data_IF_851754009525
#
_entry.id   IF_851754009525
#
_cell.length_a   1.000
_cell.length_b   1.000
_cell.length_c   1.000
_cell.angle_alpha   90.00
_cell.angle_beta   90.00
_cell.angle_gamma   90.00
#
_symmetry.space_group_name_H-M   'P 1'
#
loop_
_entity.id
_entity.type
_entity.pdbx_description
1 polymer ?
#
# COMPACT_ATOMS: atom_id res chain seq x y z
N UNK A 1 7.65 5.99 -80.74
CA UNK A 1 8.57 7.14 -80.70
C UNK A 1 8.01 8.07 -79.35
N UNK A 2 9.16 7.63 -78.01
CA UNK A 2 10.49 8.43 -78.12
C UNK A 2 10.49 9.82 -77.95
N UNK A 3 11.43 10.21 -77.42
CA UNK A 3 11.27 11.26 -76.95
C UNK A 3 11.06 12.41 -75.82
N UNK A 4 11.44 13.07 -74.71
CA UNK A 4 12.34 12.87 -74.09
C UNK A 4 13.31 14.50 -74.10
N UNK A 5 13.25 15.35 -72.78
CA UNK A 5 14.45 16.17 -72.29
C UNK A 5 13.97 16.51 -71.09
N UNK A 6 14.77 16.29 -69.92
CA UNK A 6 15.49 17.04 -69.15
C UNK A 6 15.80 18.20 -69.38
N UNK A 7 16.08 18.93 -67.78
CA UNK A 7 16.45 20.36 -67.69
C UNK A 7 17.09 19.28 -66.47
N UNK A 8 18.74 19.70 -66.63
CA UNK A 8 19.79 19.93 -65.44
C UNK A 8 20.78 20.95 -65.51
N UNK A 9 20.49 21.53 -64.02
CA UNK A 9 21.90 22.44 -63.79
C UNK A 9 22.33 23.95 -64.57
N UNK A 10 22.17 24.73 -63.63
CA UNK A 10 23.50 25.66 -63.40
C UNK A 10 23.28 26.40 -61.79
N UNK A 11 24.07 27.37 -61.26
CA UNK A 11 24.16 27.76 -60.11
C UNK A 11 24.42 29.34 -59.85
N UNK A 12 23.89 29.72 -58.77
CA UNK A 12 24.66 31.22 -58.29
C UNK A 12 25.19 30.87 -57.26
N UNK A 13 26.96 31.14 -56.76
CA UNK A 13 27.62 32.19 -55.79
C UNK A 13 27.56 31.58 -54.44
N UNK A 14 28.38 31.49 -53.72
CA UNK A 14 28.82 31.54 -52.68
C UNK A 14 28.58 32.76 -51.81
N UNK A 15 28.15 32.87 -50.80
CA UNK A 15 27.90 34.37 -49.79
C UNK A 15 27.85 33.35 -48.20
N UNK A 16 28.22 34.19 -47.23
CA UNK A 16 28.51 33.98 -46.18
C UNK A 16 27.34 33.15 -45.14
N UNK A 17 28.48 32.04 -44.24
CA UNK A 17 28.23 31.34 -43.50
C UNK A 17 28.15 32.55 -42.14
N UNK A 18 27.28 32.82 -40.87
CA UNK A 18 26.93 32.58 -40.23
C UNK A 18 25.86 33.21 -39.76
N UNK A 19 25.51 32.96 -37.94
CA UNK A 19 24.56 33.30 -37.49
C UNK A 19 22.88 32.82 -37.06
N UNK A 20 23.04 31.38 -37.39
CA UNK A 20 21.77 30.43 -37.29
C UNK A 20 21.50 30.04 -35.94
N UNK A 21 22.54 30.15 -35.00
CA UNK A 21 22.40 29.72 -33.73
C UNK A 21 22.16 30.56 -32.65
N UNK A 22 21.82 31.62 -32.64
CA UNK A 22 21.70 32.91 -31.97
C UNK A 22 20.05 32.76 -31.94
N UNK A 23 19.49 32.40 -32.52
CA UNK A 23 17.96 33.00 -32.02
C UNK A 23 16.66 31.92 -31.71
N UNK A 24 17.91 30.35 -32.06
CA UNK A 24 16.78 29.40 -31.33
C UNK A 24 16.92 29.08 -29.51
N UNK A 25 17.57 29.92 -29.06
CA UNK A 25 18.01 30.58 -27.35
C UNK A 25 16.82 31.14 -26.76
N UNK A 26 15.73 31.77 -27.72
CA UNK A 26 14.82 32.68 -26.98
C UNK A 26 13.41 31.94 -27.01
N UNK A 27 13.17 30.44 -27.06
CA UNK A 27 12.13 30.34 -26.56
C UNK A 27 12.17 29.07 -25.84
N UNK A 28 12.95 28.69 -25.36
CA UNK A 28 13.00 27.67 -24.18
C UNK A 28 12.94 28.50 -22.21
N UNK A 29 11.82 28.33 -21.70
CA UNK A 29 11.85 28.43 -20.34
C UNK A 29 13.21 28.08 -19.62
N UNK A 30 14.28 29.50 -19.12
CA UNK A 30 15.10 28.46 -18.18
C UNK A 30 14.88 28.27 -16.85
N UNK A 31 14.38 27.06 -17.26
CA UNK A 31 14.19 26.03 -15.79
C UNK A 31 15.46 26.30 -14.92
N UNK A 32 15.15 27.46 -13.84
CA UNK A 32 16.00 27.20 -12.56
C UNK A 32 15.98 26.03 -11.95
N UNK A 33 17.59 25.65 -11.32
CA UNK A 33 17.60 24.36 -10.82
C UNK A 33 16.20 24.87 -9.37
N UNK A 34 15.82 24.31 -8.75
CA UNK A 34 15.22 24.72 -7.48
C UNK A 34 16.44 24.55 -6.28
N UNK A 35 16.09 25.20 -5.88
CA UNK A 35 17.39 25.54 -4.31
C UNK A 35 17.25 24.53 -4.03
N UNK A 36 18.45 23.91 -4.14
CA UNK A 36 19.03 23.05 -2.97
C UNK A 36 19.05 23.22 -1.62
N UNK A 37 18.19 23.44 -0.98
CA UNK A 37 18.19 23.81 0.93
C UNK A 37 18.78 22.03 0.58
N UNK A 38 20.10 21.93 1.14
CA UNK A 38 21.01 20.98 1.44
C UNK A 38 20.40 20.89 3.08
N UNK A 39 19.76 19.09 2.52
CA UNK A 39 19.89 18.39 3.68
C UNK A 39 20.99 17.44 2.60
N UNK A 40 21.99 17.82 3.48
CA UNK A 40 23.18 16.91 2.82
C UNK A 40 22.97 15.38 3.26
N UNK A 41 22.39 14.61 2.50
CA UNK A 41 22.05 13.42 3.24
C UNK A 41 23.53 12.07 3.37
N UNK A 42 23.18 11.41 4.28
CA UNK A 42 24.32 10.83 5.05
C UNK A 42 25.10 9.92 4.12
N UNK A 43 25.05 9.84 3.23
CA UNK A 43 25.24 8.57 1.93
C UNK A 43 26.03 8.93 1.29
N UNK A 44 26.81 10.30 0.88
CA UNK A 44 27.17 10.70 -0.17
C UNK A 44 28.39 10.88 -0.21
N UNK A 45 29.61 10.31 1.16
CA UNK A 45 30.89 10.65 1.11
C UNK A 45 31.46 8.98 2.09
N UNK A 46 30.72 8.32 2.42
CA UNK A 46 31.66 6.96 3.44
C UNK A 46 31.64 5.73 2.60
N UNK A 47 33.35 5.78 2.42
CA UNK A 47 33.85 4.21 1.53
C UNK A 47 34.46 3.94 -0.01
N UNK A 48 35.87 4.54 -0.37
CA UNK A 48 36.50 3.71 -0.91
C UNK A 48 36.56 3.96 -2.75
N UNK A 49 37.58 3.99 -2.99
CA UNK A 49 37.64 4.11 -4.45
C UNK A 49 36.72 2.76 -5.61
N UNK A 50 36.80 4.14 -6.53
CA UNK A 50 36.18 3.13 -8.01
C UNK A 50 35.09 2.62 -8.34
N UNK A 51 33.97 2.24 -7.39
CA UNK A 51 32.65 1.70 -7.69
C UNK A 51 31.83 2.57 -7.40
N UNK A 52 31.54 3.18 -8.96
CA UNK A 52 30.34 3.80 -9.07
C UNK A 52 29.02 3.22 -9.16
N UNK A 53 28.71 3.39 -7.88
CA UNK A 53 27.58 2.52 -7.56
C UNK A 53 26.18 3.03 -8.59
N UNK A 54 25.10 1.98 -9.05
CA UNK A 54 24.86 2.23 -10.13
C UNK A 54 23.27 3.02 -9.60
N UNK A 55 22.82 4.03 -10.08
CA UNK A 55 22.00 5.22 -9.75
C UNK A 55 20.60 4.69 -9.14
N UNK A 56 19.85 3.25 -9.56
CA UNK A 56 18.92 3.06 -9.01
C UNK A 56 19.45 2.68 -6.94
N UNK A 57 20.93 2.00 -6.87
CA UNK A 57 20.98 1.86 -5.46
C UNK A 57 20.76 3.30 -4.23
N UNK A 58 21.39 4.47 -4.96
CA UNK A 58 21.29 5.25 -3.72
C UNK A 58 19.82 5.41 -3.60
N UNK A 59 18.43 5.58 -4.03
CA UNK A 59 17.24 5.47 -3.07
C UNK A 59 16.91 4.06 -2.11
N UNK A 60 17.74 3.50 -2.18
CA UNK A 60 17.30 2.40 -1.53
C UNK A 60 17.92 2.77 0.07
N UNK A 61 18.93 3.15 0.38
CA UNK A 61 19.27 3.71 1.45
C UNK A 61 17.93 4.82 1.94
N UNK A 62 17.10 5.56 1.53
CA UNK A 62 15.64 6.05 1.61
C UNK A 62 15.31 5.13 1.84
N UNK A 63 14.27 3.66 0.93
CA UNK A 63 13.65 3.15 1.60
C UNK A 63 14.40 2.12 3.04
N UNK A 64 15.50 2.15 3.38
CA UNK A 64 15.97 1.50 4.10
C UNK A 64 15.71 2.54 5.42
N UNK A 65 15.92 3.62 5.70
CA UNK A 65 15.68 4.40 6.51
C UNK A 65 14.36 4.59 6.60
N UNK A 66 13.16 4.54 5.73
CA UNK A 66 11.44 4.39 5.99
C UNK A 66 11.44 3.37 6.58
N UNK A 67 11.83 1.86 6.19
CA UNK A 67 11.61 0.37 7.01
C UNK A 67 12.32 1.02 8.71
N UNK A 68 13.35 1.43 8.72
CA UNK A 68 13.74 1.74 10.16
C UNK A 68 12.61 2.69 11.01
N UNK A 69 12.20 3.48 10.04
CA UNK A 69 11.79 4.59 10.82
C UNK A 69 10.01 4.22 10.69
N UNK A 70 9.71 3.07 10.15
CA UNK A 70 8.17 2.54 10.28
C UNK A 70 8.53 1.57 11.60
N UNK A 71 9.92 0.57 12.28
CA UNK A 71 9.28 -0.20 12.91
C UNK A 71 9.30 0.28 14.17
N UNK A 72 10.50 1.54 13.76
CA UNK A 72 10.87 2.52 15.62
C UNK A 72 8.71 2.86 15.51
N UNK A 73 8.10 3.59 14.98
CA UNK A 73 7.30 4.01 14.84
C UNK A 73 6.15 3.19 15.52
N UNK A 74 6.43 1.69 15.06
CA UNK A 74 6.07 0.28 15.63
C UNK A 74 5.99 0.39 17.57
N UNK A 75 7.30 0.21 17.16
CA UNK A 75 7.91 0.44 18.75
C UNK A 75 7.47 1.00 19.77
N UNK A 76 7.40 2.27 19.62
CA UNK A 76 6.71 3.88 20.20
C UNK A 76 5.26 3.73 20.30
N UNK A 77 4.63 3.38 19.02
CA UNK A 77 2.98 2.36 19.66
C UNK A 77 2.77 1.84 20.40
N UNK A 78 3.44 0.53 20.38
CA UNK A 78 3.32 -0.18 21.41
C UNK A 78 3.62 0.32 22.63
N UNK A 79 4.57 0.45 22.88
CA UNK A 79 5.47 1.46 24.33
C UNK A 79 4.29 2.33 25.05
N UNK A 80 3.77 3.35 23.86
CA UNK A 80 2.84 4.10 24.55
C UNK A 80 1.25 3.46 25.03
N UNK A 81 1.07 2.35 24.04
CA UNK A 81 -0.33 1.52 24.57
C UNK A 81 0.39 0.77 25.93
N UNK A 82 2.03 0.32 25.84
CA UNK A 82 1.94 -0.17 27.47
C UNK A 82 1.85 0.95 28.33
N UNK A 83 2.30 2.29 28.34
CA UNK A 83 1.78 3.27 29.42
C UNK A 83 0.46 3.66 29.62
N UNK A 84 0.15 3.56 28.86
CA UNK A 84 -1.68 4.34 28.47
C UNK A 84 -2.27 2.71 29.70
N UNK A 85 -2.28 1.65 29.20
CA UNK A 85 -2.81 0.57 28.93
C UNK A 85 -2.26 -1.13 29.41
N UNK A 86 -1.64 -1.01 30.08
CA UNK A 86 -0.66 -2.02 30.40
C UNK A 86 -1.73 -4.10 30.48
N UNK A 87 -2.58 -3.65 30.74
CA UNK A 87 -3.23 -4.96 30.86
C UNK A 87 -3.30 -5.02 29.26
N UNK A 88 -3.96 -4.23 28.34
CA UNK A 88 -4.22 -4.39 26.81
C UNK A 88 -2.82 -4.55 26.35
N UNK A 89 -2.00 -4.10 26.78
CA UNK A 89 -0.31 -4.75 25.96
C UNK A 89 -0.12 -5.64 26.37
N UNK A 90 -0.21 -6.37 27.71
CA UNK A 90 0.07 -7.56 27.89
C UNK A 90 -0.65 -8.75 26.86
N UNK A 91 -2.55 -8.72 27.27
CA UNK A 91 -2.58 -9.31 25.85
C UNK A 91 -1.91 -9.57 24.27
N UNK A 92 -2.17 -7.96 23.68
CA UNK A 92 -1.89 -7.63 22.58
C UNK A 92 -0.48 -8.53 22.36
N UNK A 93 0.66 -8.11 23.20
CA UNK A 93 2.13 -9.28 23.02
C UNK A 93 2.36 -10.30 22.61
N UNK A 94 1.32 -11.37 23.99
CA UNK A 94 0.93 -12.23 23.64
C UNK A 94 0.38 -12.73 21.93
N UNK A 95 -0.77 -12.20 21.90
CA UNK A 95 -1.80 -12.48 20.62
C UNK A 95 -0.52 -11.62 19.48
N UNK A 96 -0.27 -11.06 19.04
CA UNK A 96 1.01 -10.45 18.52
C UNK A 96 2.06 -11.63 18.28
N UNK A 97 2.62 -12.18 19.72
CA UNK A 97 3.96 -13.86 19.32
C UNK A 97 2.93 -14.65 19.03
N UNK A 98 2.07 -15.01 19.19
CA UNK A 98 1.14 -16.01 18.42
C UNK A 98 0.63 -16.09 16.85
N UNK A 99 0.70 -15.32 16.33
CA UNK A 99 -0.03 -14.43 15.31
C UNK A 99 1.59 -14.42 14.54
N UNK A 100 2.58 -14.10 14.87
CA UNK A 100 3.30 -14.35 14.02
C UNK A 100 4.47 -15.54 13.88
N UNK A 101 4.04 -16.55 14.88
CA UNK A 101 4.19 -18.01 15.00
C UNK A 101 3.53 -18.74 13.96
N UNK A 102 2.08 -18.55 14.06
CA UNK A 102 1.72 -19.23 12.84
C UNK A 102 2.16 -19.57 11.42
N UNK A 103 2.18 -20.62 10.78
CA UNK A 103 2.87 -21.02 9.82
C UNK A 103 2.10 -20.07 8.75
N UNK A 104 0.83 -19.85 8.77
CA UNK A 104 0.38 -19.00 7.61
C UNK A 104 1.06 -18.19 7.56
N UNK A 105 1.29 -17.37 8.40
CA UNK A 105 2.25 -15.89 8.46
C UNK A 105 3.61 -16.23 7.29
N UNK A 106 4.08 -16.87 7.84
CA UNK A 106 5.33 -17.56 6.83
C UNK A 106 5.13 -18.10 4.93
N UNK A 107 3.99 -18.26 5.34
CA UNK A 107 3.84 -18.80 3.68
C UNK A 107 2.97 -17.51 2.93
N UNK A 108 2.27 -16.61 3.54
CA UNK A 108 1.70 -15.65 2.88
C UNK A 108 3.10 -14.75 2.86
N UNK A 109 4.09 -14.40 3.78
CA UNK A 109 5.15 -13.56 3.42
C UNK A 109 5.88 -14.45 2.35
N UNK A 110 6.29 -15.05 1.96
CA UNK A 110 7.00 -16.33 1.21
C UNK A 110 6.32 -16.13 -0.52
N UNK A 111 5.42 -16.22 -0.34
CA UNK A 111 4.31 -16.16 -1.48
C UNK A 111 4.01 -14.61 -1.91
N UNK A 112 4.51 -13.51 -1.00
CA UNK A 112 4.15 -12.04 -0.83
C UNK A 112 5.95 -11.73 -1.93
N UNK A 113 6.61 -12.44 -1.46
CA UNK A 113 7.99 -11.93 -1.68
C UNK A 113 7.94 -12.74 -3.30
N UNK A 114 7.59 -13.93 -3.26
CA UNK A 114 8.05 -14.22 -4.79
C UNK A 114 6.85 -13.52 -5.60
N UNK A 115 6.05 -12.99 -5.48
CA UNK A 115 4.98 -12.07 -6.05
C UNK A 115 5.92 -11.65 -6.54
N UNK A 116 5.89 -10.44 -5.56
CA UNK A 116 7.02 -9.42 -5.82
C UNK A 116 7.88 -8.89 -6.31
N UNK A 117 8.87 -10.48 -6.55
CA UNK A 117 10.04 -10.15 -7.33
C UNK A 117 10.03 -10.66 -8.70
N UNK A 118 8.82 -11.40 -9.18
CA UNK A 118 8.35 -11.99 -10.47
C UNK A 118 7.63 -10.55 -11.39
N UNK A 119 6.73 -10.05 -9.86
CA UNK A 119 5.81 -8.76 -11.06
C UNK A 119 6.58 -7.31 -11.92
N UNK A 120 8.12 -7.23 -11.56
CA UNK A 120 9.06 -6.60 -12.51
C UNK A 120 9.17 -7.05 -13.96
N UNK A 121 9.60 -9.18 -13.58
CA UNK A 121 9.40 -9.31 -15.16
C UNK A 121 8.30 -9.81 -15.85
N UNK A 122 7.58 -9.79 -15.74
CA UNK A 122 5.99 -10.07 -16.26
C UNK A 122 5.23 -9.20 -16.63
N UNK A 123 5.75 -7.71 -16.18
CA UNK A 123 5.07 -6.39 -16.84
C UNK A 123 5.58 -6.30 -18.16
N UNK A 124 5.99 -6.94 -19.04
CA UNK A 124 6.78 -6.49 -20.37
C UNK A 124 5.69 -6.00 -21.55
N UNK A 125 4.63 -6.37 -21.23
CA UNK A 125 3.69 -6.32 -22.63
C UNK A 125 2.57 -4.86 -22.39
N UNK A 126 3.13 -4.01 -21.95
CA UNK A 126 2.67 -2.75 -21.64
C UNK A 126 2.54 -1.51 -22.13
N UNK A 127 3.14 -1.51 -23.54
CA UNK A 127 3.53 -0.65 -24.00
C UNK A 127 3.94 1.07 -23.41
N UNK A 128 5.05 0.84 -22.62
CA UNK A 128 5.10 2.32 -22.25
C UNK A 128 4.85 2.51 -20.58
N UNK A 129 3.66 1.77 -19.78
CA UNK A 129 2.97 2.35 -18.60
C UNK A 129 3.27 0.84 -17.46
N UNK A 130 4.67 0.38 -17.86
CA UNK A 130 4.97 -0.76 -17.19
C UNK A 130 4.95 -0.42 -15.74
N UNK A 131 5.51 1.03 -15.47
CA UNK A 131 5.73 1.48 -14.55
C UNK A 131 4.53 1.58 -13.12
N UNK A 132 3.50 1.92 -13.98
CA UNK A 132 2.01 2.52 -13.48
C UNK A 132 1.19 1.39 -12.90
N UNK A 133 1.25 0.11 -13.95
CA UNK A 133 0.53 -1.32 -13.61
C UNK A 133 1.81 -1.42 -12.53
N UNK A 134 3.23 -1.77 -12.67
CA UNK A 134 3.72 -2.48 -11.47
C UNK A 134 3.39 -2.02 -10.30
N UNK A 135 2.99 -0.11 -10.44
CA UNK A 135 2.64 0.69 -9.18
C UNK A 135 1.11 -0.18 -8.32
N UNK A 136 0.05 -0.25 -9.41
CA UNK A 136 -0.98 -0.53 -8.84
C UNK A 136 -1.19 -1.71 -7.96
N UNK A 137 -0.70 -3.13 -9.35
CA UNK A 137 -0.35 -4.65 -8.74
C UNK A 137 -0.05 -4.88 -7.70
N UNK A 138 1.14 -4.07 -7.21
CA UNK A 138 2.33 -4.83 -6.30
C UNK A 138 1.54 -3.90 -4.78
N UNK A 139 0.93 -2.90 -5.21
CA UNK A 139 0.04 -2.32 -3.63
C UNK A 139 -1.06 -3.28 -4.00
N UNK A 140 -1.81 -3.61 -4.64
CA UNK A 140 -2.73 -4.54 -4.76
C UNK A 140 -3.09 -5.68 -3.81
N UNK A 141 -1.37 -6.55 -4.23
CA UNK A 141 -0.78 -7.63 -3.81
C UNK A 141 -0.29 -7.90 -2.42
N UNK A 142 0.00 -6.76 -2.05
CA UNK A 142 0.28 -6.57 -0.41
C UNK A 142 -0.91 -5.82 0.27
N UNK A 143 -2.06 -5.33 -0.16
CA UNK A 143 -2.91 -5.32 0.47
C UNK A 143 -3.92 -6.55 0.90
N UNK A 144 -4.05 -7.56 -0.69
CA UNK A 144 -4.91 -8.71 -0.07
C UNK A 144 -4.12 -9.48 0.35
N UNK A 145 -3.13 -9.84 0.64
CA UNK A 145 -2.33 -10.53 1.19
C UNK A 145 -2.06 -10.26 2.81
N UNK A 146 -2.17 -9.08 3.04
CA UNK A 146 -2.56 -8.51 4.50
C UNK A 146 -3.82 -9.00 5.09
N UNK A 147 -4.93 -8.63 3.83
CA UNK A 147 -5.96 -8.96 4.30
C UNK A 147 -6.46 -10.20 4.88
N UNK A 148 -5.92 -10.94 3.90
CA UNK A 148 -6.21 -13.00 3.48
C UNK A 148 -4.94 -13.24 5.20
N UNK A 149 -4.09 -12.64 5.44
CA UNK A 149 -3.08 -12.82 6.68
C UNK A 149 -4.48 -12.28 7.92
N UNK A 150 -4.78 -11.09 8.10
CA UNK A 150 -5.37 -10.66 9.07
C UNK A 150 -7.00 -11.19 9.59
N UNK A 151 -7.95 -11.64 8.20
CA UNK A 151 -8.92 -12.45 8.61
C UNK A 151 -8.81 -14.17 8.92
N UNK A 152 -7.57 -14.54 8.64
CA UNK A 152 -6.97 -15.82 9.07
C UNK A 152 -6.64 -15.78 10.95
N UNK A 153 -5.70 -14.85 10.90
CA UNK A 153 -5.38 -14.70 11.99
C UNK A 153 -6.13 -14.44 13.19
N UNK A 154 -6.99 -13.76 12.77
CA UNK A 154 -8.58 -13.12 13.50
C UNK A 154 -8.90 -14.16 14.02
N UNK A 155 -9.78 -15.25 12.99
CA UNK A 155 -10.70 -16.38 13.02
C UNK A 155 -10.01 -17.26 14.11
N UNK A 156 -8.86 -17.77 13.70
CA UNK A 156 -8.04 -19.11 14.63
C UNK A 156 -8.29 -18.44 16.09
N UNK A 157 -7.53 -16.88 16.13
CA UNK A 157 -7.23 -16.59 17.70
C UNK A 157 -8.27 -16.29 18.39
N UNK A 158 -9.19 -15.83 17.54
CA UNK A 158 -10.83 -16.15 18.29
C UNK A 158 -11.43 -16.96 18.77
N UNK A 159 -11.74 -18.28 17.46
CA UNK A 159 -12.29 -19.31 17.73
C UNK A 159 -11.69 -20.11 18.84
N UNK A 160 -10.28 -20.17 18.60
CA UNK A 160 -9.70 -21.14 19.76
C UNK A 160 -9.78 -20.97 21.30
N UNK A 161 -10.23 -19.30 21.44
CA UNK A 161 -10.37 -19.14 22.62
C UNK A 161 -12.02 -19.20 23.67
N UNK A 162 -12.95 -19.12 22.38
CA UNK A 162 -13.75 -19.32 22.48
C UNK A 162 -14.72 -20.95 22.61
N UNK A 163 -13.95 -21.79 21.55
CA UNK A 163 -14.03 -23.21 21.58
C UNK A 163 -13.40 -24.25 22.80
N UNK A 164 -12.46 -23.44 23.32
CA UNK A 164 -11.30 -24.47 23.95
C UNK A 164 -12.00 -24.35 25.14
N UNK A 165 -12.75 -23.88 25.76
CA UNK A 165 -13.46 -23.79 27.42
C UNK A 165 -12.28 -23.31 28.41
N UNK A 166 -11.59 -22.17 27.88
CA UNK A 166 -10.41 -21.42 28.51
C UNK A 166 -11.11 -20.36 28.92
N UNK A 167 -12.12 -19.67 28.31
CA UNK A 167 -12.39 -18.31 28.92
C UNK A 167 -13.02 -18.79 30.37
N UNK A 168 -13.68 -20.06 30.92
CA UNK A 168 -13.74 -20.28 32.34
C UNK A 168 -12.95 -19.96 33.29
N UNK A 169 -11.89 -20.31 33.00
CA UNK A 169 -10.38 -20.22 33.16
C UNK A 169 -9.37 -18.62 33.39
N UNK A 170 -9.60 -18.00 32.76
CA UNK A 170 -9.69 -16.57 32.68
C UNK A 170 -9.91 -15.79 33.33
N UNK A 171 -11.45 -15.95 33.42
CA UNK A 171 -11.91 -15.20 34.62
C UNK A 171 -11.76 -15.18 36.42
N UNK A 172 -10.95 -16.24 36.29
CA UNK A 172 -9.86 -16.16 37.65
C UNK A 172 -9.38 -14.93 38.04
N UNK A 173 -8.75 -14.15 36.15
CA UNK A 173 -8.31 -13.08 36.37
C UNK A 173 -8.59 -12.47 36.24
N UNK A 174 -8.66 -10.86 37.00
CA UNK A 174 -9.33 -9.52 36.76
C UNK A 174 -9.54 -8.70 35.24
N UNK A 175 -9.84 -9.49 34.40
CA UNK A 175 -9.58 -9.01 32.56
C UNK A 175 -11.20 -8.38 32.44
N UNK A 176 -11.07 -7.46 31.93
CA UNK A 176 -12.39 -6.54 31.27
C UNK A 176 -12.24 -7.31 29.92
N UNK A 177 -13.45 -7.41 29.57
CA UNK A 177 -14.52 -7.95 28.30
C UNK A 177 -13.49 -7.20 27.08
N UNK A 178 -13.58 -5.71 27.22
CA UNK A 178 -12.89 -4.97 26.37
C UNK A 178 -12.14 -4.76 26.46
N UNK A 179 -11.09 -5.33 27.45
CA UNK A 179 -9.57 -5.10 26.89
C UNK A 179 -9.24 -6.44 26.63
N UNK A 180 -10.10 -7.52 26.26
CA UNK A 180 -9.61 -8.77 25.82
C UNK A 180 -9.90 -8.69 24.43
N UNK A 181 -11.12 -7.73 23.60
CA UNK A 181 -11.01 -7.57 22.25
C UNK A 181 -10.06 -6.75 22.07
N UNK A 182 -9.71 -5.66 22.41
CA UNK A 182 -9.34 -4.62 22.06
C UNK A 182 -7.77 -4.98 21.98
N UNK A 183 -6.83 -5.44 23.21
CA UNK A 183 -5.81 -6.36 23.10
C UNK A 183 -5.73 -7.35 22.16
N UNK A 184 -6.59 -8.09 21.57
CA UNK A 184 -6.85 -9.34 20.68
C UNK A 184 -6.57 -8.33 18.86
N UNK A 185 -7.09 -6.95 18.89
CA UNK A 185 -7.45 -7.15 17.90
C UNK A 185 -5.94 -5.97 17.45
N UNK A 186 -5.52 -5.35 18.93
CA UNK A 186 -4.12 -4.60 18.78
C UNK A 186 -3.03 -5.38 18.17
N UNK A 187 -2.64 -7.15 18.34
CA UNK A 187 -1.93 -8.06 18.43
C UNK A 187 -1.92 -8.47 16.98
N UNK A 188 -3.39 -8.65 16.41
CA UNK A 188 -3.25 -8.56 15.37
C UNK A 188 -3.17 -7.87 14.27
N UNK A 189 -3.38 -6.51 14.57
CA UNK A 189 -2.67 -5.53 13.67
C UNK A 189 -1.36 -5.06 13.82
N UNK A 190 -0.48 -5.73 14.67
CA UNK A 190 1.01 -5.68 14.83
C UNK A 190 1.63 -6.50 13.61
N UNK A 191 1.22 -8.30 13.96
CA UNK A 191 1.17 -8.83 12.92
C UNK A 191 1.66 -8.69 11.73
N UNK A 192 0.00 -7.60 11.30
CA UNK A 192 -0.28 -7.11 9.96
C UNK A 192 0.88 -5.87 9.57
N UNK A 193 0.72 -5.46 10.46
CA UNK A 193 2.01 -4.17 10.37
C UNK A 193 3.50 -4.67 10.40
N UNK A 194 3.78 -5.72 10.50
CA UNK A 194 5.38 -6.11 10.42
C UNK A 194 5.07 -7.00 8.99
N UNK A 195 3.88 -7.55 8.59
CA UNK A 195 3.78 -8.34 7.45
C UNK A 195 4.10 -6.88 6.10
N UNK A 196 3.71 -5.49 6.10
CA UNK A 196 3.42 -4.48 5.39
C UNK A 196 5.17 -3.78 5.70
N UNK A 197 5.65 -3.55 6.72
CA UNK A 197 6.62 -3.20 6.55
C UNK A 197 7.67 -4.55 5.50
N UNK A 198 7.75 -5.68 5.80
CA UNK A 198 8.55 -6.41 5.19
C UNK A 198 8.11 -6.37 3.75
N UNK A 199 7.04 -6.83 3.48
CA UNK A 199 6.76 -6.59 2.16
C UNK A 199 6.62 -5.24 1.36
N UNK A 200 6.64 -4.29 2.20
CA UNK A 200 6.04 -2.71 1.46
C UNK A 200 7.60 -2.47 1.36
N UNK A 201 8.96 -2.62 2.12
CA UNK A 201 10.21 -2.35 2.21
C UNK A 201 10.13 -3.02 0.46
N UNK A 202 10.03 -4.75 0.39
CA UNK A 202 10.72 -5.33 -0.90
C UNK A 202 9.76 -4.35 -2.37
N UNK A 203 8.89 -4.42 -1.94
CA UNK A 203 8.01 -3.59 -2.94
C UNK A 203 8.89 -2.37 -3.81
N UNK A 204 9.19 -1.00 -2.71
CA UNK A 204 9.88 -0.16 -2.55
C UNK A 204 10.81 -0.20 -3.26
N UNK A 205 11.72 -1.66 -3.03
CA UNK A 205 13.04 -1.34 -3.85
C UNK A 205 12.80 -2.20 -5.05
N UNK A 206 11.94 -3.14 -5.49
CA UNK A 206 11.28 -3.46 -6.50
C UNK A 206 11.09 -2.41 -7.84
N UNK A 207 10.29 -1.48 -7.37
CA UNK A 207 10.00 -0.27 -7.78
C UNK A 207 11.33 0.79 -8.25
N UNK A 208 12.26 0.51 -7.61
CA UNK A 208 13.25 1.49 -7.80
C UNK A 208 14.10 1.01 -8.99
N UNK A 209 14.14 -0.45 -8.83
CA UNK A 209 14.75 -1.28 -9.89
C UNK A 209 13.96 -1.42 -11.29
N UNK A 210 12.88 -1.59 -11.50
CA UNK A 210 12.01 -1.22 -12.87
C UNK A 210 12.01 0.50 -13.00
N UNK A 211 12.19 1.27 -11.98
CA UNK A 211 12.58 2.66 -12.80
C UNK A 211 13.44 2.71 -13.77
N UNK A 212 14.92 1.86 -13.57
CA UNK A 212 16.09 1.80 -13.97
C UNK A 212 16.18 1.16 -15.63
N UNK A 213 15.31 -0.32 -15.12
CA UNK A 213 15.48 -0.84 -16.06
C UNK A 213 14.64 -0.48 -17.50
N UNK A 214 13.50 0.15 -17.24
CA UNK A 214 12.68 1.08 -17.93
C UNK A 214 13.17 1.73 -18.76
N UNK A 215 14.37 2.50 -18.18
CA UNK A 215 14.71 3.55 -18.94
C UNK A 215 15.78 3.20 -20.02
N UNK A 216 16.10 1.58 -19.57
CA UNK A 216 17.26 0.92 -20.58
C UNK A 216 16.72 0.41 -21.63
N UNK A 217 15.48 -0.27 -21.63
CA UNK A 217 14.66 -0.83 -22.74
C UNK A 217 14.19 0.18 -23.86
N UNK A 218 13.63 1.25 -23.26
CA UNK A 218 13.52 2.82 -24.19
C UNK A 218 14.32 3.59 -24.98
N UNK A 219 15.59 3.13 -24.62
CA UNK A 219 16.88 3.97 -25.02
C UNK A 219 16.85 5.20 -24.56
N UNK A 220 16.25 5.56 -23.62
CA UNK A 220 16.22 6.99 -22.71
C UNK A 220 17.29 7.71 -22.45
N UNK A 221 18.05 8.11 -21.76
CA UNK A 221 19.16 8.76 -20.90
C UNK A 221 18.69 8.04 -19.66
N UNK A 222 19.61 7.28 -18.73
CA UNK A 222 19.78 7.11 -18.02
C UNK A 222 19.42 8.09 -16.55
N UNK A 223 18.17 7.39 -15.65
CA UNK A 223 16.83 8.43 -14.88
C UNK A 223 18.10 9.02 -14.03
N UNK A 224 18.33 10.12 -13.46
CA UNK A 224 18.72 10.35 -11.77
C UNK A 224 18.45 10.22 -11.15
N UNK A 225 19.23 9.32 -10.24
CA UNK A 225 19.11 9.59 -8.93
C UNK A 225 17.50 9.94 -8.21
N UNK A 226 18.04 11.33 -7.96
CA UNK A 226 16.21 12.36 -7.67
C UNK A 226 15.33 11.72 -8.34
N UNK A 227 14.78 10.91 -9.46
CA UNK A 227 13.90 11.18 -10.17
C UNK A 227 13.66 9.73 -9.64
N UNK A 228 14.17 8.72 -9.47
CA UNK A 228 14.29 7.18 -8.92
C UNK A 228 13.62 7.40 -7.02
N UNK A 229 13.73 8.74 -6.53
CA UNK A 229 13.61 9.00 -5.12
C UNK A 229 11.91 9.54 -4.98
N UNK A 230 11.70 10.01 -5.68
CA UNK A 230 10.74 10.88 -6.09
C UNK A 230 9.52 9.78 -6.65
N UNK A 231 9.77 8.99 -7.26
CA UNK A 231 9.10 7.68 -7.66
C UNK A 231 8.81 6.64 -6.32
N UNK A 232 9.28 6.46 -5.44
CA UNK A 232 9.18 5.81 -4.51
C UNK A 232 8.52 6.47 -3.15
N UNK A 233 8.87 7.87 -3.40
CA UNK A 233 8.38 8.59 -2.35
C UNK A 233 6.74 8.98 -2.76
N UNK A 234 6.20 8.65 -4.26
CA UNK A 234 4.93 8.87 -4.26
C UNK A 234 4.18 7.79 -3.55
N UNK A 235 4.68 6.29 -3.72
CA UNK A 235 3.83 5.23 -3.74
C UNK A 235 3.94 5.27 -2.27
N UNK A 236 4.99 5.77 -1.26
CA UNK A 236 5.16 5.46 0.51
C UNK A 236 3.81 5.49 0.79
N UNK A 237 2.63 6.46 0.51
CA UNK A 237 1.42 6.66 0.93
C UNK A 237 0.18 5.53 0.88
N UNK A 238 1.02 5.08 -0.57
CA UNK A 238 -0.23 4.36 -0.89
C UNK A 238 0.25 2.76 -0.02
N UNK A 239 1.00 2.55 0.52
CA UNK A 239 1.07 1.46 1.64
C UNK A 239 0.83 1.86 2.74
N UNK A 240 0.65 2.83 3.26
CA UNK A 240 -0.54 3.55 4.61
C UNK A 240 -1.84 3.06 4.30
N UNK A 241 -2.19 3.58 3.26
CA UNK A 241 -3.62 3.61 2.87
C UNK A 241 -4.12 2.16 2.97
N UNK A 242 -3.46 1.62 2.31
CA UNK A 242 -3.38 -0.44 2.13
C UNK A 242 -3.13 -0.84 3.95
N UNK A 243 -2.82 -0.56 4.50
CA UNK A 243 -2.47 -1.19 5.66
C UNK A 243 -3.95 -0.50 6.60
N UNK A 244 -4.47 1.06 6.37
CA UNK A 244 -5.41 1.34 7.22
C UNK A 244 -7.05 -0.24 6.25
N UNK A 245 -7.46 -0.01 5.12
CA UNK A 245 -8.00 -1.09 4.68
C UNK A 245 -7.88 -2.50 5.04
N UNK A 246 -6.55 -2.96 5.51
CA UNK A 246 -6.56 -4.28 6.47
C UNK A 246 -7.07 -4.35 7.74
N UNK A 247 -6.73 -2.81 8.81
CA UNK A 247 -7.06 -2.89 9.74
C UNK A 247 -9.03 -2.47 10.07
N UNK A 248 -9.60 -1.92 8.97
CA UNK A 248 -10.66 -2.32 8.95
C UNK A 248 -11.34 -3.47 8.57
N UNK A 249 -10.90 -4.27 7.68
CA UNK A 249 -10.83 -5.82 7.49
C UNK A 249 -10.67 -6.49 8.56
N UNK A 250 -9.73 -6.32 9.53
CA UNK A 250 -9.39 -7.19 11.03
C UNK A 250 -10.38 -6.60 11.89
N UNK A 251 -10.64 -5.70 11.84
CA UNK A 251 -11.95 -5.11 12.96
C UNK A 251 -12.98 -5.77 12.76
N UNK A 252 -13.28 -6.15 11.35
CA UNK A 252 -14.79 -6.30 10.82
C UNK A 252 -14.77 -8.22 11.46
N UNK A 253 -13.85 -8.55 11.11
CA UNK A 253 -13.42 -10.03 11.27
C UNK A 253 -13.13 -10.46 12.92
N UNK A 254 -12.93 -9.63 13.16
CA UNK A 254 -12.58 -9.92 15.42
C UNK A 254 -14.24 -9.56 15.51
N UNK A 255 -15.05 -8.39 15.11
CA UNK A 255 -16.43 -8.27 15.31
C UNK A 255 -17.26 -9.65 15.00
N UNK A 256 -17.28 -9.89 13.76
CA UNK A 256 -18.03 -11.68 13.47
C UNK A 256 -17.44 -12.89 13.79
N UNK A 257 -15.99 -13.29 14.20
CA UNK A 257 -15.78 -13.72 15.03
C UNK A 257 -16.50 -14.14 16.78
N UNK A 258 -17.01 -13.37 17.19
CA UNK A 258 -17.19 -12.91 18.05
C UNK A 258 -18.35 -14.63 18.48
N UNK A 259 -19.23 -14.39 17.74
CA UNK A 259 -20.52 -15.03 17.29
C UNK A 259 -20.12 -16.30 16.08
N UNK A 260 -19.43 -16.53 15.33
CA UNK A 260 -19.34 -17.35 14.19
C UNK A 260 -17.94 -18.10 14.55
N UNK A 261 -18.20 -19.22 14.32
CA UNK A 261 -17.22 -20.34 13.75
C UNK A 261 -16.05 -19.76 12.90
N UNK A 262 -15.37 -20.22 12.99
CA UNK A 262 -14.00 -20.18 12.10
C UNK A 262 -14.70 -20.07 10.19
N UNK A 263 -14.93 -20.71 9.68
CA UNK A 263 -15.41 -20.78 8.83
C UNK A 263 -16.67 -19.92 8.00
N UNK A 264 -17.72 -19.43 8.68
CA UNK A 264 -18.06 -18.82 8.64
C UNK A 264 -18.12 -17.19 8.69
N UNK A 265 -17.02 -17.23 9.38
CA UNK A 265 -16.61 -15.81 9.54
C UNK A 265 -15.31 -15.48 8.42
N UNK A 266 -14.58 -16.27 7.68
CA UNK A 266 -13.79 -15.98 6.70
C UNK A 266 -14.85 -15.89 5.18
N UNK A 267 -15.99 -16.64 5.30
CA UNK A 267 -16.47 -16.33 4.11
C UNK A 267 -17.42 -15.46 3.98
N UNK A 268 -17.68 -14.80 5.07
CA UNK A 268 -18.57 -13.08 5.00
C UNK A 268 -17.71 -12.28 4.70
N UNK A 269 -16.12 -12.48 5.88
CA UNK A 269 -15.86 -11.39 5.13
C UNK A 269 -14.81 -10.97 4.29
N UNK A 270 -15.03 -12.18 3.11
CA UNK A 270 -14.21 -12.24 1.99
C UNK A 270 -15.27 -11.83 0.82
N UNK A 271 -16.70 -12.26 1.45
CA UNK A 271 -18.02 -11.57 0.27
C UNK A 271 -17.78 -10.07 0.69
N UNK A 272 -17.72 -9.45 2.05
CA UNK A 272 -17.44 -8.22 2.33
C UNK A 272 -16.35 -7.09 1.45
N UNK A 273 -15.42 -8.28 1.54
CA UNK A 273 -13.93 -8.08 0.56
C UNK A 273 -14.64 -7.47 -0.91
N UNK A 274 -15.46 -8.55 -1.06
CA UNK A 274 -15.14 -8.68 -2.55
C UNK A 274 -16.62 -7.66 -2.71
N UNK A 275 -17.52 -7.45 -2.06
CA UNK A 275 -19.00 -6.38 -2.32
C UNK A 275 -18.43 -4.99 -1.87
N UNK A 276 -17.43 -4.90 -1.69
CA UNK A 276 -16.67 -3.42 -0.97
C UNK A 276 -16.06 -2.73 -2.52
N UNK A 277 -15.53 -3.45 -3.39
CA UNK A 277 -14.98 -3.34 -4.49
C UNK A 277 -15.67 -3.26 -5.92
N UNK A 278 -16.56 -4.47 -5.66
CA UNK A 278 -17.54 -4.65 -6.73
C UNK A 278 -18.58 -3.77 -7.14
N UNK A 279 -19.34 -2.57 -5.24
CA UNK A 279 -20.23 -1.74 -5.51
C UNK A 279 -19.94 -0.54 -6.13
N UNK A 280 -18.78 0.37 -5.70
CA UNK A 280 -18.85 1.37 -6.44
C UNK A 280 -18.58 1.11 -7.48
N UNK A 281 -17.67 0.18 -8.14
CA UNK A 281 -17.70 -0.17 -10.00
C UNK A 281 -18.57 -0.04 -10.45
N UNK A 282 -19.92 -0.55 -9.94
CA UNK A 282 -20.91 -0.72 -10.56
C UNK A 282 -21.76 0.07 -10.35
N UNK A 283 -22.31 1.35 -9.25
CA UNK A 283 -22.79 2.36 -8.95
C UNK A 283 -22.05 3.72 -10.31
N UNK A 284 -20.60 3.33 -10.37
CA UNK A 284 -20.25 4.48 -11.47
C UNK A 284 -20.39 3.97 -12.86
N UNK A 285 -20.61 2.68 -13.19
CA UNK A 285 -21.36 2.29 -14.45
C UNK A 285 -22.42 1.99 -15.10
N UNK A 286 -23.33 2.39 -14.09
CA UNK A 286 -24.72 2.79 -13.88
C UNK A 286 -24.84 3.77 -13.70
N UNK A 287 -24.37 5.16 -13.91
CA UNK A 287 -24.64 6.77 -13.49
C UNK A 287 -25.30 6.83 -14.95
N UNK A 288 -26.47 7.31 -15.24
CA UNK A 288 -27.71 7.55 -15.78
C UNK A 288 -28.46 6.75 -16.60
N UNK A 289 -28.18 5.41 -16.13
CA UNK A 289 -28.78 4.52 -16.68
C UNK A 289 -30.43 3.75 -15.85
N UNK A 290 -29.79 3.30 -14.56
CA UNK A 290 -30.45 2.77 -13.59
C UNK A 290 -30.77 3.35 -12.24
N UNK A 291 -31.78 4.12 -11.77
CA UNK A 291 -31.96 4.83 -10.64
C UNK A 291 -32.39 4.52 -9.33
N UNK A 292 -32.62 2.80 -9.82
CA UNK A 292 -33.10 1.77 -8.62
C UNK A 292 -31.63 1.32 -8.08
N UNK A 293 -30.68 1.38 -9.21
CA UNK A 293 -29.02 0.50 -9.27
C UNK A 293 -28.71 1.46 -8.13
N UNK A 294 -28.47 2.53 -8.59
CA UNK A 294 -27.73 3.64 -8.05
C UNK A 294 -28.01 3.57 -6.33
N UNK A 295 -29.54 4.06 -6.22
CA UNK A 295 -29.80 4.01 -5.17
C UNK A 295 -29.57 3.13 -4.04
N UNK A 296 -30.09 1.90 -4.63
CA UNK A 296 -29.51 0.52 -3.83
C UNK A 296 -28.03 0.52 -3.41
N UNK A 297 -27.40 0.79 -4.95
CA UNK A 297 -25.92 1.11 -4.28
C UNK A 297 -25.73 1.84 -3.63
N UNK A 298 -25.84 3.28 -3.40
CA UNK A 298 -25.80 3.76 -2.36
C UNK A 298 -25.87 3.66 -1.00
N UNK A 299 -27.13 2.75 -0.55
CA UNK A 299 -27.44 2.01 0.22
C UNK A 299 -26.76 1.10 1.16
N UNK A 300 -26.13 -0.09 0.14
CA UNK A 300 -25.20 -0.92 0.39
C UNK A 300 -23.44 -0.35 0.82
N UNK A 301 -23.06 0.41 -0.06
CA UNK A 301 -21.77 1.61 0.02
C UNK A 301 -21.87 1.81 0.84
N UNK A 302 -23.15 2.37 2.32
CA UNK A 302 -23.15 3.41 3.16
C UNK A 302 -23.02 2.68 4.34
N UNK A 303 -23.06 1.20 4.48
CA UNK A 303 -23.25 -0.17 5.32
C UNK A 303 -22.06 -0.49 5.30
N UNK A 304 -21.66 -0.92 3.50
CA UNK A 304 -20.16 -1.88 3.32
C UNK A 304 -19.30 -0.73 3.64
N UNK A 305 -17.69 -1.40 4.10
CA UNK A 305 -16.80 -0.57 4.09
C UNK A 305 -16.46 -0.39 2.50
N UNK A 306 -16.31 1.03 2.03
CA UNK A 306 -15.82 1.69 0.54
C UNK A 306 -14.42 1.66 0.90
N UNK A 307 -13.69 0.43 0.02
CA UNK A 307 -12.19 0.26 0.35
C UNK A 307 -11.41 0.56 -0.95
N UNK A 308 -12.31 0.91 -1.42
CA UNK A 308 -11.90 2.18 -2.83
C UNK A 308 -11.40 3.38 -2.46
N UNK A 309 -11.71 4.57 -1.30
CA UNK A 309 -11.41 5.25 -0.72
C UNK A 309 -10.02 5.18 0.05
N UNK A 310 -9.47 4.10 0.49
CA UNK A 310 -8.22 4.05 0.88
C UNK A 310 -7.47 3.16 0.06
N UNK A 311 -7.93 3.22 -1.31
CA UNK A 311 -6.43 2.92 -2.47
C UNK A 311 -6.12 3.40 -3.59
N UNK A 312 -5.24 3.84 -3.69
CA UNK A 312 -4.40 4.81 -4.55
C UNK A 312 -4.42 4.52 -6.13
N UNK A 313 -5.25 3.68 -6.34
CA UNK A 313 -5.23 3.26 -7.76
C UNK A 313 -5.58 4.28 -9.03
N UNK A 314 -6.59 5.14 -8.53
CA UNK A 314 -6.71 6.37 -8.77
C UNK A 314 -5.71 7.89 -9.19
N UNK A 315 -5.10 7.75 -7.95
CA UNK A 315 -3.94 8.48 -8.05
C UNK A 315 -2.66 8.64 -8.85
N UNK A 316 -2.50 6.85 -9.12
CA UNK A 316 -1.61 6.30 -9.40
C UNK A 316 -1.73 6.73 -10.92
N UNK A 317 -3.08 6.23 -11.50
CA UNK A 317 -3.45 6.82 -12.95
C UNK A 317 -3.20 7.90 -13.66
N UNK A 318 -3.49 8.71 -12.85
CA UNK A 318 -3.50 10.43 -13.17
C UNK A 318 -1.77 10.78 -12.79
N UNK A 319 -1.25 10.52 -12.54
CA UNK A 319 0.57 10.66 -11.84
C UNK A 319 -0.07 11.75 -11.06
N UNK A 320 -0.70 12.15 -10.55
CA UNK A 320 -1.14 12.90 -9.07
C UNK A 320 -0.22 12.44 -7.68
N UNK A 321 0.74 13.53 -7.12
CA UNK A 321 0.68 12.88 -5.69
C UNK A 321 -0.28 13.19 -4.74
N UNK A 322 -0.28 11.91 -3.59
CA UNK A 322 -1.44 12.31 -2.75
C UNK A 322 -1.41 13.09 -1.75
N UNK A 323 -2.13 14.49 -1.58
CA UNK A 323 -1.78 15.38 -0.60
C UNK A 323 -2.10 14.31 1.00
N UNK A 324 -1.14 15.31 2.01
CA UNK A 324 -1.07 14.52 3.40
C UNK A 324 -2.79 14.91 3.98
N UNK A 325 -3.50 16.08 3.26
CA UNK A 325 -4.93 15.98 3.37
C UNK A 325 -5.71 14.94 3.89
N UNK A 326 -5.24 14.25 2.40
CA UNK A 326 -6.22 12.95 1.82
C UNK A 326 -6.20 11.70 3.23
N UNK A 327 -4.82 11.52 3.42
CA UNK A 327 -4.79 10.58 4.19
C UNK A 327 -4.86 10.48 5.62
N UNK A 328 -5.25 12.21 6.16
CA UNK A 328 -5.73 12.69 7.36
C UNK A 328 -7.25 11.73 7.49
N UNK A 329 -8.08 12.20 6.09
CA UNK A 329 -9.20 11.58 6.09
C UNK A 329 -9.16 10.71 6.19
N UNK A 330 -8.52 10.22 5.31
CA UNK A 330 -8.96 7.99 5.27
C UNK A 330 -8.51 7.68 6.71
N UNK A 331 -7.40 8.09 7.30
CA UNK A 331 -7.43 7.67 8.98
C UNK A 331 -8.55 8.34 9.86
N UNK A 332 -9.27 9.25 9.75
CA UNK A 332 -10.39 9.34 10.48
C UNK A 332 -11.54 8.60 9.72
N UNK A 333 -11.68 7.99 8.83
CA UNK A 333 -12.68 7.01 8.16
C UNK A 333 -12.15 5.54 9.05
N UNK A 334 -11.11 5.52 8.76
CA UNK A 334 -10.78 4.11 9.36
C UNK A 334 -10.88 3.87 10.85
N UNK A 335 -10.70 5.06 11.24
CA UNK A 335 -10.82 5.18 12.54
C UNK A 335 -12.66 5.09 13.23
N UNK A 336 -12.73 5.61 12.28
CA UNK A 336 -14.62 5.55 12.96
C UNK A 336 -15.13 3.80 11.93
N UNK A 337 -14.91 3.50 11.74
CA UNK A 337 -15.22 2.10 10.94
C UNK A 337 -14.19 1.34 11.52
N UNK A 338 -13.24 1.58 12.06
CA UNK A 338 -12.56 0.50 13.16
C UNK A 338 -13.26 0.81 14.60
N UNK A 339 -13.88 2.07 15.10
CA UNK A 339 -14.54 1.89 16.29
C UNK A 339 -15.96 1.60 16.67
N UNK A 340 -16.56 1.79 14.87
CA UNK A 340 -18.12 1.53 14.88
C UNK A 340 -17.81 -0.96 14.92
N UNK A 341 -16.95 -1.53 14.50
CA UNK A 341 -16.80 -2.35 14.39
C UNK A 341 -16.28 -2.91 15.76
N UNK A 342 -15.39 -2.70 16.41
CA UNK A 342 -15.29 -2.88 18.16
C UNK A 342 -16.11 -2.41 18.44
N UNK A 343 -17.22 -1.36 18.95
CA UNK A 343 -18.44 -1.77 19.48
C UNK A 343 -19.73 -2.48 19.06
N UNK A 344 -19.58 -2.97 18.01
CA UNK A 344 -20.72 -4.27 17.23
C UNK A 344 -19.94 -5.95 18.05
N UNK A 345 -18.82 -5.72 18.12
CA UNK A 345 -17.88 -7.08 19.15
C UNK A 345 -18.47 -6.57 20.23
N UNK A 346 -18.07 -5.77 21.07
CA UNK A 346 -18.64 -5.86 22.45
C UNK A 346 -20.16 -6.05 22.58
N UNK A 347 -21.06 -5.31 21.85
CA UNK A 347 -21.79 -5.42 21.96
C UNK A 347 -22.94 -7.34 21.35
N UNK A 348 -22.03 -7.48 20.84
CA UNK A 348 -21.96 -9.10 20.54
C UNK A 348 -21.82 -9.94 20.75
N UNK A 349 -20.39 -9.35 22.01
CA UNK A 349 -20.08 -10.86 22.64
C UNK A 349 -21.17 -10.94 23.96
N UNK A 350 -21.62 -9.60 24.35
CA UNK A 350 -22.33 -9.18 25.67
C UNK A 350 -23.47 -10.48 26.21
N UNK A 351 -24.09 -10.18 24.73
CA UNK A 351 -25.24 -11.76 24.61
C UNK A 351 -25.26 -13.11 24.75
N UNK A 352 -23.52 -13.30 24.44
CA UNK A 352 -23.16 -14.84 24.21
C UNK A 352 -23.54 -15.18 25.91
N UNK A 353 -22.91 -14.49 27.05
CA UNK A 353 -22.12 -14.53 27.99
C UNK A 353 -24.18 -14.62 29.17
N UNK A 354 -24.82 -14.98 28.82
CA UNK A 354 -26.24 -15.09 28.71
C UNK A 354 -26.96 -16.38 28.90
N UNK A 355 -25.87 -17.21 28.40
CA UNK A 355 -26.87 -18.68 27.49
C UNK A 355 -26.36 -19.82 28.40
#
# INVERSE_FOLDING_TARGET
MCNGNRISAEPPAAGHRSNTKATLRRWYPKVSPPLTTGIMLPGSCILIGAIRVPNWVEPLWGVGVGAVVAVVTLYVIAGLIRLLSPKVAAIMHTTAKEALAQPVFYVILAVGVFILLLMPFVSYNTFGEDVKVLKMDGLTVIKVLAIILALWTASVSISEEIEGRTALTLLSKPVGRRQLILGKLLGIMWAVAVLFVVLGTLFLCTVSYKVHYDARETAQPEPTAAQCAQEVQRIAPGLALGFMAATIMTAISVAISTRLPMLPNLIICLSIYMLGHLIPRLINSSVGQFELVQFVGRLLAAVLPELDHLSMETAISTDQMVPWSYIGVAAGYCLLYCAVAVLLALILFEDRDLA
#
